data_IF_315039153750
#
_entry.id   IF_315039153750
#
_cell.length_a   1.000
_cell.length_b   1.000
_cell.length_c   1.000
_cell.angle_alpha   90.00
_cell.angle_beta   90.00
_cell.angle_gamma   90.00
#
_symmetry.space_group_name_H-M   'P 1'
#
loop_
_entity.id
_entity.type
_entity.pdbx_description
1 polymer ?
#
# COMPACT_ATOMS: atom_id res chain seq x y z
N UNK A 1 16.58 -12.72 -16.56
CA UNK A 1 15.91 -12.08 -15.42
C UNK A 1 14.50 -12.54 -14.89
N UNK A 2 13.74 -13.58 -16.06
CA UNK A 2 12.73 -14.55 -15.14
C UNK A 2 12.73 -14.87 -13.90
N UNK A 3 14.14 -15.44 -13.17
CA UNK A 3 14.23 -15.70 -11.95
C UNK A 3 14.41 -14.59 -10.82
N UNK A 4 14.75 -13.43 -11.28
CA UNK A 4 15.10 -12.69 -10.41
C UNK A 4 13.48 -11.61 -10.12
N UNK A 5 12.67 -11.58 -11.24
CA UNK A 5 11.26 -11.05 -10.75
C UNK A 5 10.80 -12.35 -10.56
N UNK A 6 10.81 -13.62 -10.17
CA UNK A 6 10.27 -14.59 -9.43
C UNK A 6 10.53 -14.29 -7.81
N UNK A 7 11.58 -14.01 -7.10
CA UNK A 7 12.13 -13.95 -6.35
C UNK A 7 11.75 -12.44 -5.95
N UNK A 8 11.26 -11.44 -6.39
CA UNK A 8 10.92 -10.48 -6.07
C UNK A 8 9.35 -10.38 -5.84
N UNK A 9 8.65 -11.58 -6.85
CA UNK A 9 7.37 -11.55 -6.42
C UNK A 9 7.58 -12.30 -5.09
N UNK A 10 8.38 -13.81 -4.86
CA UNK A 10 7.59 -14.22 -3.67
C UNK A 10 8.33 -13.18 -2.08
N UNK A 11 9.45 -12.15 -1.92
CA UNK A 11 9.81 -11.31 -1.07
C UNK A 11 8.45 -10.58 -0.90
N UNK A 12 7.64 -10.11 -2.50
CA UNK A 12 6.59 -9.13 -1.82
C UNK A 12 5.22 -9.98 -1.34
N UNK A 13 4.68 -11.07 -1.59
CA UNK A 13 3.95 -12.20 -1.05
C UNK A 13 4.66 -12.05 0.35
N UNK A 14 5.25 -12.10 1.47
CA UNK A 14 6.12 -12.16 2.90
C UNK A 14 5.90 -10.96 3.21
N UNK A 15 6.12 -10.06 2.52
CA UNK A 15 6.10 -8.67 3.21
C UNK A 15 4.80 -7.82 3.05
N UNK A 16 3.70 -8.40 2.00
CA UNK A 16 2.21 -7.84 1.98
C UNK A 16 1.24 -8.72 3.49
N UNK A 17 1.86 -10.14 4.31
CA UNK A 17 1.11 -10.48 4.85
C UNK A 17 1.85 -10.12 6.07
N UNK A 18 2.87 -9.79 6.60
CA UNK A 18 4.17 -9.36 7.30
C UNK A 18 5.12 -8.51 6.90
N UNK A 19 4.72 -6.81 6.89
CA UNK A 19 5.70 -6.08 6.54
C UNK A 19 7.10 -5.50 7.02
N UNK A 20 6.79 -6.16 8.36
CA UNK A 20 8.07 -6.15 8.95
C UNK A 20 8.93 -7.01 9.34
N UNK A 21 8.97 -7.99 8.74
CA UNK A 21 9.43 -9.80 8.92
C UNK A 21 10.92 -9.47 8.64
N UNK A 22 11.76 -9.99 9.34
CA UNK A 22 12.86 -9.69 9.06
C UNK A 22 13.53 -10.30 7.82
N UNK A 23 15.04 -10.04 7.27
CA UNK A 23 15.33 -10.22 6.42
C UNK A 23 15.93 -11.95 6.33
N UNK A 24 16.07 -12.51 7.67
CA UNK A 24 16.57 -13.38 7.82
C UNK A 24 15.37 -14.64 7.16
N UNK A 25 14.23 -13.88 7.74
CA UNK A 25 13.15 -14.81 7.74
C UNK A 25 12.37 -15.09 5.92
N UNK A 26 13.12 -13.83 5.27
CA UNK A 26 12.74 -13.58 3.69
C UNK A 26 13.34 -14.36 3.06
N UNK A 27 14.93 -14.29 3.56
CA UNK A 27 16.03 -15.81 3.12
C UNK A 27 15.53 -16.73 3.50
N UNK A 28 14.69 -17.26 4.46
CA UNK A 28 15.01 -19.05 4.83
C UNK A 28 13.50 -18.94 4.03
N UNK A 29 12.69 -18.50 3.67
CA UNK A 29 11.27 -18.69 2.74
C UNK A 29 11.36 -18.56 1.52
N UNK A 30 12.28 -17.58 1.19
CA UNK A 30 12.43 -17.42 -0.08
C UNK A 30 13.99 -18.43 -0.97
N UNK A 31 14.72 -18.95 -0.35
CA UNK A 31 15.57 -20.05 -0.15
C UNK A 31 17.05 -19.32 -1.05
N UNK A 32 17.21 -17.85 -0.70
CA UNK A 32 17.92 -17.39 -0.78
C UNK A 32 18.84 -17.00 0.04
N UNK A 33 20.05 -16.44 0.09
CA UNK A 33 21.00 -16.01 0.82
C UNK A 33 20.50 -14.76 1.35
N UNK A 34 21.17 -14.23 2.12
CA UNK A 34 20.90 -13.10 2.99
C UNK A 34 21.12 -11.46 2.34
N UNK A 35 22.43 -11.73 1.83
CA UNK A 35 23.10 -10.52 0.96
C UNK A 35 22.00 -10.79 -0.08
N UNK A 36 21.18 -11.43 -0.65
CA UNK A 36 20.64 -11.62 -1.94
C UNK A 36 19.44 -11.02 -1.72
N UNK A 37 18.92 -11.67 -0.50
CA UNK A 37 17.51 -10.79 0.38
C UNK A 37 17.33 -9.23 0.22
N UNK A 38 18.38 -9.05 0.88
CA UNK A 38 19.13 -7.82 1.61
C UNK A 38 19.24 -6.70 -0.04
N UNK A 39 19.94 -7.09 -0.92
CA UNK A 39 19.90 -6.36 -2.08
C UNK A 39 18.54 -6.33 -3.07
N UNK A 40 17.64 -7.52 -3.00
CA UNK A 40 16.50 -7.56 -4.03
C UNK A 40 15.56 -6.62 -3.45
N UNK A 41 15.42 -6.56 -1.85
CA UNK A 41 14.75 -5.65 -1.25
C UNK A 41 14.97 -4.44 -1.35
N UNK A 42 16.62 -3.68 -1.27
CA UNK A 42 16.94 -2.52 -1.70
C UNK A 42 16.27 -2.21 -3.29
N UNK A 43 16.97 -2.78 -3.99
CA UNK A 43 16.88 -3.09 -5.40
C UNK A 43 15.40 -2.78 -5.37
N UNK A 44 14.15 -3.42 -5.65
CA UNK A 44 12.92 -3.40 -5.20
C UNK A 44 12.34 -1.96 -4.81
N UNK A 45 12.97 -1.28 -3.56
CA UNK A 45 12.88 0.10 -3.28
C UNK A 45 13.21 1.19 -4.07
N UNK A 46 14.35 0.95 -4.50
CA UNK A 46 14.76 1.78 -5.28
C UNK A 46 14.43 1.88 -6.43
N UNK A 47 13.76 1.04 -7.35
CA UNK A 47 13.07 1.03 -8.48
C UNK A 47 11.30 0.70 -8.32
N UNK A 48 11.08 1.70 -7.13
CA UNK A 48 9.60 1.89 -6.96
C UNK A 48 9.03 0.71 -6.84
N UNK A 49 9.11 -0.48 -6.99
CA UNK A 49 8.50 -1.89 -7.09
C UNK A 49 7.48 -1.89 -6.07
N UNK A 50 8.33 -2.02 -4.74
CA UNK A 50 8.00 -1.45 -3.51
C UNK A 50 7.84 -0.47 -3.07
N UNK A 51 6.89 0.27 -2.20
CA UNK A 51 6.63 1.11 -1.41
C UNK A 51 6.88 0.41 0.07
N UNK A 52 8.12 1.20 0.77
CA UNK A 52 8.66 0.93 2.49
C UNK A 52 7.09 0.85 3.33
N UNK A 53 7.66 -0.07 4.35
CA UNK A 53 6.70 -0.63 4.80
C UNK A 53 6.03 0.83 5.93
N UNK A 54 4.46 0.76 5.51
CA UNK A 54 3.64 1.90 6.28
C UNK A 54 3.81 1.34 7.65
N UNK A 55 3.91 2.28 8.50
CA UNK A 55 3.16 2.22 9.65
C UNK A 55 1.60 2.03 9.53
N UNK A 56 1.04 0.90 10.00
CA UNK A 56 -0.48 1.64 9.83
C UNK A 56 -0.73 1.47 11.66
N UNK A 57 -1.60 2.21 11.82
CA UNK A 57 -2.34 1.94 13.04
C UNK A 57 -3.29 0.97 12.50
N UNK A 58 -3.65 -0.14 13.62
CA UNK A 58 -4.80 -0.82 13.94
C UNK A 58 -6.44 -0.24 14.10
N UNK A 59 -7.40 0.19 13.78
CA UNK A 59 -8.19 0.61 14.12
C UNK A 59 -8.49 0.21 15.10
N UNK A 60 -8.74 1.66 16.36
CA UNK A 60 -9.90 1.10 17.97
C UNK A 60 -10.53 1.12 17.60
N UNK A 61 -11.63 0.15 18.37
CA UNK A 61 -12.85 -0.31 18.65
C UNK A 61 -13.82 0.72 19.21
N UNK A 62 -12.84 1.98 19.22
CA UNK A 62 -13.77 3.16 19.47
C UNK A 62 -13.01 4.35 18.30
N UNK A 63 -12.32 3.80 17.61
CA UNK A 63 -12.39 4.56 16.27
C UNK A 63 -12.99 4.17 14.95
N UNK A 64 -14.16 5.00 14.72
CA UNK A 64 -14.74 4.73 13.11
C UNK A 64 -14.72 5.38 11.91
N UNK A 65 -14.27 4.69 11.33
CA UNK A 65 -14.26 5.09 9.70
C UNK A 65 -15.41 5.19 9.19
N UNK A 66 -15.73 6.35 7.79
CA UNK A 66 -17.06 5.98 7.65
C UNK A 66 -16.70 5.86 6.24
N UNK A 67 -17.26 5.35 5.33
CA UNK A 67 -17.34 5.23 3.28
C UNK A 67 -18.18 5.83 2.98
N UNK A 68 -18.14 7.05 2.22
CA UNK A 68 -19.00 7.91 1.79
C UNK A 68 -18.71 8.07 -0.06
N UNK A 69 -19.74 7.36 -0.65
CA UNK A 69 -19.95 7.17 -1.75
C UNK A 69 -20.57 8.37 -2.56
N UNK A 70 -20.20 9.28 -3.51
CA UNK A 70 -20.81 10.36 -4.04
C UNK A 70 -20.81 10.91 -5.42
N UNK A 71 -21.56 11.85 -6.24
CA UNK A 71 -21.24 12.03 -7.24
C UNK A 71 -21.46 13.51 -7.11
N UNK A 72 -20.14 14.08 -7.91
CA UNK A 72 -19.99 15.25 -8.19
C UNK A 72 -20.32 15.64 -9.92
N UNK A 73 -20.51 17.07 -9.77
CA UNK A 73 -20.59 17.24 -11.73
C UNK A 73 -19.07 17.07 -11.53
N UNK A 74 -17.94 17.83 -11.46
CA UNK A 74 -16.94 17.82 -11.38
C UNK A 74 -15.72 17.19 -10.40
N UNK A 75 -15.41 15.96 -10.46
CA UNK A 75 -14.61 14.75 -9.30
C UNK A 75 -13.33 15.27 -9.68
N UNK A 76 -12.92 16.21 -10.29
CA UNK A 76 -11.53 16.32 -10.49
C UNK A 76 -11.07 17.56 -9.58
N UNK A 77 -11.99 18.31 -10.28
CA UNK A 77 -12.28 19.52 -8.69
C UNK A 77 -11.97 19.17 -7.42
N UNK A 78 -13.13 18.50 -6.91
CA UNK A 78 -13.31 17.76 -5.47
C UNK A 78 -12.27 16.78 -5.04
N UNK A 79 -11.50 15.96 -5.79
CA UNK A 79 -10.44 15.09 -5.21
C UNK A 79 -9.22 16.35 -5.19
N UNK A 80 -9.02 17.30 -5.62
CA UNK A 80 -7.83 18.22 -5.61
C UNK A 80 -8.45 18.82 -4.27
N UNK A 81 -9.68 19.40 -3.78
CA UNK A 81 -9.91 19.91 -3.02
C UNK A 81 -9.75 18.97 -1.50
N UNK A 82 -10.25 17.80 -1.46
CA UNK A 82 -10.74 16.79 -0.46
C UNK A 82 -9.24 16.56 0.05
N UNK A 83 -7.77 16.98 -0.37
CA UNK A 83 -6.89 16.37 -0.19
C UNK A 83 -6.20 17.18 0.80
N UNK A 84 -7.12 18.46 1.15
CA UNK A 84 -6.59 19.58 2.26
C UNK A 84 -7.63 19.45 3.46
N UNK A 85 -8.23 19.08 3.28
CA UNK A 85 -9.78 18.69 4.72
C UNK A 85 -9.02 18.00 5.80
N UNK A 86 -9.75 18.14 7.18
CA UNK A 86 -9.45 17.59 7.82
C UNK A 86 -10.28 16.39 8.19
N UNK A 87 -9.83 15.24 8.65
CA UNK A 87 -10.76 14.49 8.75
C UNK A 87 -10.96 13.10 7.26
N UNK A 88 -10.27 13.55 6.13
CA UNK A 88 -10.33 12.69 5.08
C UNK A 88 -9.43 11.81 5.14
N UNK A 89 -9.19 10.23 5.58
CA UNK A 89 -8.35 9.53 5.60
C UNK A 89 -7.50 9.46 3.83
N UNK A 90 -9.15 9.19 3.30
CA UNK A 90 -8.47 8.49 1.64
C UNK A 90 -9.75 9.02 1.11
N UNK A 91 -9.23 9.73 -0.09
CA UNK A 91 -10.48 9.86 -1.17
C UNK A 91 -9.99 9.56 -2.44
N UNK A 92 -10.95 9.27 -3.51
CA UNK A 92 -10.62 8.26 -5.06
C UNK A 92 -11.69 8.95 -6.16
N UNK A 93 -10.94 9.05 -6.86
CA UNK A 93 -11.99 9.49 -8.30
C UNK A 93 -12.35 7.81 -8.45
N UNK A 94 -13.62 7.88 -9.06
CA UNK A 94 -13.94 6.53 -9.16
C UNK A 94 -14.61 6.43 -10.52
N UNK A 95 -14.91 5.56 -10.78
CA UNK A 95 -16.13 4.94 -12.14
C UNK A 95 -17.20 4.21 -12.14
N UNK A 96 -18.17 4.59 -12.34
CA UNK A 96 -19.75 3.76 -12.13
C UNK A 96 -20.55 4.83 -11.84
N UNK A 97 -21.71 3.81 -10.98
CA UNK A 97 -22.78 5.01 -10.08
C UNK A 97 -22.43 6.12 -9.77
N UNK A 98 -21.15 5.56 -8.96
CA UNK A 98 -20.73 7.24 -8.59
C UNK A 98 -19.42 7.58 -8.85
N UNK A 99 -18.93 8.58 -8.98
CA UNK A 99 -17.81 9.14 -9.40
C UNK A 99 -16.57 9.41 -8.41
N UNK A 100 -17.02 9.74 -6.99
CA UNK A 100 -16.12 10.17 -6.29
C UNK A 100 -16.18 9.28 -4.66
N UNK A 101 -15.14 8.52 -3.52
CA UNK A 101 -15.21 7.80 -2.93
C UNK A 101 -14.24 8.72 -2.02
N UNK A 102 -15.12 8.72 -0.49
CA UNK A 102 -14.20 9.05 0.75
C UNK A 102 -14.11 8.49 1.60
N UNK A 103 -13.21 8.23 2.39
CA UNK A 103 -13.17 7.81 4.06
C UNK A 103 -12.70 8.42 4.86
N UNK A 104 -13.87 8.90 5.43
CA UNK A 104 -13.29 9.90 6.71
C UNK A 104 -13.29 9.36 8.48
N UNK A 105 -12.56 9.97 9.29
CA UNK A 105 -12.57 9.29 10.60
C UNK A 105 -13.79 10.25 11.53
#
# INVERSE_FOLDING_TARGET
MKQKTLHFHRIYEHLRSSPKIPIYEIASSTSISRNTASKYLQEMIEDHILQGPQLRLLPSPTYREYVSLMNFKDPSHVFTCLSGFPHVLYHAMTFGDWNTMVITD
#
